data_IF_077112503751
#
_entry.id   IF_077112503751
#
_cell.length_a   1.000
_cell.length_b   1.000
_cell.length_c   1.000
_cell.angle_alpha   90.00
_cell.angle_beta   90.00
_cell.angle_gamma   90.00
#
_symmetry.space_group_name_H-M   'P 1'
#
loop_
_entity.id
_entity.type
_entity.pdbx_description
1 polymer ?
#
# COMPACT_ATOMS: atom_id res chain seq x y z
N UNK A 1 13.68 -1.24 10.49
CA UNK A 1 12.93 -0.35 9.84
C UNK A 1 14.37 -0.17 8.81
N UNK A 2 14.61 -0.52 7.69
CA UNK A 2 15.40 0.57 6.79
C UNK A 2 15.42 1.70 7.09
N UNK A 3 16.28 2.54 7.52
CA UNK A 3 16.57 4.04 7.57
C UNK A 3 15.87 4.45 5.69
N UNK A 4 16.41 4.02 4.70
CA UNK A 4 15.75 4.33 3.38
C UNK A 4 14.21 4.71 3.19
N UNK A 5 13.16 3.47 4.41
CA UNK A 5 12.06 3.22 4.14
C UNK A 5 11.85 4.94 4.69
N UNK A 6 12.08 4.67 5.83
CA UNK A 6 11.89 6.34 6.84
C UNK A 6 11.72 7.41 5.91
N UNK A 7 13.10 7.56 5.24
CA UNK A 7 13.38 8.92 4.33
C UNK A 7 12.66 9.21 3.27
N UNK A 8 12.12 7.93 2.44
CA UNK A 8 11.36 8.13 1.55
C UNK A 8 9.90 8.34 1.72
N UNK A 9 9.13 7.57 2.92
CA UNK A 9 8.17 8.07 3.59
C UNK A 9 7.80 9.58 4.11
N UNK A 10 9.11 10.18 4.76
CA UNK A 10 9.08 11.48 5.08
C UNK A 10 9.21 12.32 3.90
N UNK A 11 10.25 11.89 2.99
CA UNK A 11 10.01 12.83 1.65
C UNK A 11 8.95 13.15 1.37
N UNK A 12 7.90 11.53 1.08
CA UNK A 12 6.49 12.07 0.22
C UNK A 12 5.81 12.63 1.49
N UNK A 13 5.95 12.37 2.75
CA UNK A 13 4.87 13.47 3.36
C UNK A 13 5.42 15.07 3.42
N UNK A 14 6.56 14.97 3.51
CA UNK A 14 6.69 16.58 3.24
C UNK A 14 5.88 17.21 1.74
N UNK A 15 5.95 16.46 0.84
CA UNK A 15 5.31 16.54 -0.69
C UNK A 15 3.97 16.79 -0.87
N UNK A 16 2.91 15.92 0.13
CA UNK A 16 1.62 15.36 0.29
C UNK A 16 0.88 17.37 0.02
N UNK A 17 1.26 17.96 1.01
CA UNK A 17 0.68 19.09 0.83
C UNK A 17 0.69 20.23 -0.33
N UNK A 18 1.74 19.82 -1.48
CA UNK A 18 2.08 20.42 -2.43
C UNK A 18 1.38 19.69 -3.93
N UNK A 19 0.75 18.74 -3.67
CA UNK A 19 0.58 17.92 -4.46
C UNK A 19 -1.07 18.73 -5.53
N UNK A 20 -1.58 19.85 -5.05
CA UNK A 20 -2.66 20.31 -5.58
C UNK A 20 -1.57 21.74 -6.35
N UNK A 21 -0.31 21.47 -6.15
CA UNK A 21 0.07 22.91 -6.84
C UNK A 21 1.16 22.62 -7.85
N UNK A 22 1.38 21.85 -8.51
CA UNK A 22 2.33 21.44 -9.28
C UNK A 22 2.20 19.69 -9.62
N UNK A 23 1.83 19.24 -10.92
CA UNK A 23 1.79 17.83 -11.57
C UNK A 23 2.87 17.68 -11.40
N UNK A 24 4.33 17.69 -11.77
CA UNK A 24 5.41 17.41 -11.55
C UNK A 24 5.82 16.81 -9.59
N UNK A 25 5.58 17.59 -8.91
CA UNK A 25 5.12 16.81 -7.06
C UNK A 25 4.73 15.38 -7.66
N UNK A 26 3.32 15.12 -8.22
CA UNK A 26 2.53 14.28 -8.11
C UNK A 26 3.33 13.08 -8.60
N UNK A 27 3.78 13.30 -10.36
CA UNK A 27 5.14 12.53 -10.19
C UNK A 27 6.07 11.78 -9.53
N UNK A 28 6.73 12.88 -8.72
CA UNK A 28 7.90 12.69 -7.75
C UNK A 28 7.34 11.63 -6.88
N UNK A 29 6.28 11.92 -6.17
CA UNK A 29 5.59 11.27 -5.13
C UNK A 29 5.32 9.85 -5.91
N UNK A 30 4.95 9.71 -6.89
CA UNK A 30 4.57 7.96 -7.57
C UNK A 30 5.62 7.59 -7.72
N UNK A 31 6.80 8.35 -8.80
CA UNK A 31 8.07 7.26 -8.81
C UNK A 31 8.87 7.02 -7.41
N UNK A 32 8.69 7.47 -6.66
CA UNK A 32 8.82 7.58 -4.93
C UNK A 32 8.36 5.92 -4.45
N UNK A 33 7.02 5.98 -4.11
CA UNK A 33 5.89 5.09 -4.15
C UNK A 33 6.14 3.49 -4.98
N UNK A 34 6.50 4.05 -6.30
CA UNK A 34 6.70 2.49 -7.51
C UNK A 34 7.90 2.06 -6.68
N UNK A 35 9.19 2.59 -6.30
CA UNK A 35 10.17 2.29 -5.42
C UNK A 35 10.28 1.53 -4.56
N UNK A 36 9.82 2.26 -3.12
CA UNK A 36 8.90 1.61 -2.20
C UNK A 36 8.13 0.74 -2.30
N UNK A 37 7.49 0.30 -2.89
CA UNK A 37 6.70 -1.36 -2.99
C UNK A 37 7.12 -2.25 -2.47
N UNK A 38 7.89 -2.63 -3.37
CA UNK A 38 8.83 -3.84 -3.45
C UNK A 38 9.60 -4.05 -2.07
N UNK A 39 9.80 -2.41 -1.19
CA UNK A 39 10.83 -3.04 0.19
C UNK A 39 9.75 -3.42 0.91
N UNK A 40 8.62 -2.86 1.11
CA UNK A 40 7.29 -3.21 2.38
C UNK A 40 7.10 -3.60 2.10
N UNK A 41 6.89 -4.68 0.57
CA UNK A 41 6.44 -6.31 0.67
C UNK A 41 7.49 -7.37 1.18
N UNK A 42 8.86 -6.85 0.90
CA UNK A 42 9.49 -7.78 1.67
C UNK A 42 9.83 -7.72 2.76
N UNK A 43 9.43 -6.82 4.16
CA UNK A 43 9.38 -6.45 5.10
C UNK A 43 8.26 -6.53 5.78
N UNK A 44 7.24 -7.13 4.73
CA UNK A 44 5.96 -7.34 5.68
C UNK A 44 5.18 -6.40 6.39
N UNK A 45 5.54 -4.67 6.06
CA UNK A 45 5.57 -4.32 7.14
C UNK A 45 4.47 -3.05 7.43
N UNK A 46 3.60 -2.29 8.48
CA UNK A 46 3.05 -1.55 8.86
C UNK A 46 2.83 -0.13 8.16
N UNK A 47 3.60 -0.34 7.29
CA UNK A 47 3.75 0.73 6.30
C UNK A 47 2.74 1.18 4.84
N UNK A 48 2.49 -0.23 5.03
CA UNK A 48 1.18 -0.70 3.74
C UNK A 48 -0.01 0.49 4.15
N UNK A 49 -0.73 0.50 4.93
CA UNK A 49 -1.82 1.91 5.38
C UNK A 49 -1.35 3.06 5.11
N UNK A 50 -0.29 3.53 5.24
CA UNK A 50 0.44 4.37 5.09
C UNK A 50 0.64 4.81 3.71
N UNK A 51 1.32 3.86 2.89
CA UNK A 51 1.09 3.74 0.96
C UNK A 51 -0.74 3.95 0.72
N UNK A 52 -1.14 3.13 1.41
CA UNK A 52 -2.71 3.85 0.10
C UNK A 52 -3.31 4.74 0.82
N UNK A 53 -3.09 5.49 2.16
CA UNK A 53 -3.33 6.65 2.38
C UNK A 53 -3.26 7.64 1.38
N UNK A 54 -1.73 8.00 1.08
CA UNK A 54 -0.96 7.96 -0.17
C UNK A 54 -1.70 8.54 -1.33
N UNK A 55 -1.72 6.98 -1.88
CA UNK A 55 -2.63 6.95 -3.08
C UNK A 55 -3.80 7.18 -2.91
N UNK A 56 -4.86 7.65 -1.87
CA UNK A 56 -5.85 7.84 -1.48
C UNK A 56 -5.94 9.61 -1.88
N UNK A 57 -4.76 10.14 -1.42
CA UNK A 57 -4.41 11.67 -1.69
C UNK A 57 -4.09 12.13 -2.79
N UNK A 58 -3.46 11.76 -3.52
CA UNK A 58 -2.83 11.38 -4.65
C UNK A 58 -3.99 11.64 -6.10
N UNK A 59 -4.91 10.65 -5.91
CA UNK A 59 -5.90 9.86 -6.52
C UNK A 59 -6.88 11.55 -6.29
N UNK A 60 -7.36 12.07 -5.20
CA UNK A 60 -8.09 13.26 -4.65
C UNK A 60 -7.46 14.67 -5.08
N UNK A 61 -6.28 14.17 -5.53
CA UNK A 61 -5.39 15.92 -6.15
C UNK A 61 -6.27 16.27 -7.62
N UNK A 62 -6.79 17.44 -7.51
CA UNK A 62 -6.97 18.43 -9.23
C UNK A 62 -6.23 18.17 -9.79
N UNK A 63 -4.78 18.73 -9.66
CA UNK A 63 -3.31 18.31 -10.22
C UNK A 63 -3.30 16.89 -10.76
N UNK A 64 -3.72 15.98 -10.15
CA UNK A 64 -3.10 14.32 -10.83
C UNK A 64 -3.73 14.71 -12.46
N UNK A 65 -2.80 14.27 -13.63
CA UNK A 65 -2.95 13.71 -14.62
C UNK A 65 -3.97 12.42 -14.47
N UNK A 66 -4.87 12.41 -15.93
CA UNK A 66 -5.35 11.09 -16.34
C UNK A 66 -4.28 10.00 -16.59
N UNK A 67 -3.00 10.26 -16.82
CA UNK A 67 -2.20 9.44 -16.67
C UNK A 67 -1.89 9.09 -15.39
N UNK A 68 -1.29 9.79 -14.58
CA UNK A 68 -1.12 9.84 -13.20
C UNK A 68 -2.07 8.91 -12.58
N UNK A 69 -3.47 9.34 -12.84
CA UNK A 69 -4.91 8.56 -11.80
C UNK A 69 -4.17 7.05 -12.26
N UNK A 70 -3.99 6.60 -13.77
CA UNK A 70 -4.09 5.37 -14.33
C UNK A 70 -3.04 4.80 -13.49
N UNK A 71 -1.80 4.85 -13.60
CA UNK A 71 -0.56 5.00 -12.79
C UNK A 71 -0.95 4.44 -11.13
N UNK A 72 -1.91 6.00 -10.51
CA UNK A 72 -1.99 5.36 -8.92
C UNK A 72 -2.94 4.08 -9.14
N UNK A 73 -3.48 4.17 -10.04
CA UNK A 73 -4.37 2.85 -9.89
C UNK A 73 -3.51 1.49 -10.35
N UNK A 74 -3.16 1.86 -10.98
CA UNK A 74 -1.94 0.31 -11.33
C UNK A 74 -1.24 -0.17 -9.94
N UNK A 75 -0.52 1.07 -9.28
CA UNK A 75 -0.24 0.98 -8.05
C UNK A 75 -1.00 0.14 -6.83
N UNK A 76 -2.32 1.01 -6.72
CA UNK A 76 -2.92 0.31 -5.60
C UNK A 76 -3.19 -1.16 -5.93
N UNK A 77 -3.41 -1.47 -7.18
CA UNK A 77 -3.93 -3.22 -7.35
C UNK A 77 -2.73 -3.56 -6.78
N UNK A 78 -1.15 -3.64 -7.57
CA UNK A 78 -0.37 -3.53 -7.04
C UNK A 78 0.13 -3.71 -5.63
N UNK A 79 -0.35 -2.99 -4.85
CA UNK A 79 -0.39 -3.61 -2.99
C UNK A 79 -1.12 -4.34 -2.47
N UNK A 80 -2.40 -3.92 -3.33
CA UNK A 80 -3.75 -5.47 -2.61
C UNK A 80 -2.88 -6.70 -3.05
N UNK A 81 -2.94 -6.89 -4.50
CA UNK A 81 -2.14 -8.00 -5.05
C UNK A 81 -0.90 -9.11 -4.20
N UNK A 82 0.15 -7.93 -3.90
CA UNK A 82 0.85 -8.13 -2.75
C UNK A 82 0.81 -8.53 -1.20
N UNK A 83 -0.38 -7.59 -1.32
CA UNK A 83 -1.15 -8.00 0.59
C UNK A 83 -1.46 -9.16 0.72
N UNK A 84 -2.37 -9.30 -0.53
CA UNK A 84 -3.42 -11.27 -0.40
C UNK A 84 -2.36 -12.04 -0.49
N UNK A 85 -1.07 -11.91 -1.28
CA UNK A 85 0.11 -12.75 -1.75
C UNK A 85 0.86 -13.03 0.29
N UNK A 86 0.84 -12.18 0.42
CA UNK A 86 1.65 -12.16 1.62
C UNK A 86 0.81 -12.75 2.95
N UNK A 87 -0.47 -12.48 2.83
CA UNK A 87 -1.83 -13.08 3.85
C UNK A 87 -1.77 -14.59 3.43
N UNK A 88 -1.91 -15.02 2.34
CA UNK A 88 -2.36 -16.24 2.23
C UNK A 88 -0.48 -17.12 2.28
N UNK A 89 0.65 -16.31 1.99
CA UNK A 89 1.90 -16.88 2.28
C UNK A 89 1.88 -17.11 4.12
N UNK A 90 1.58 -16.56 4.66
CA UNK A 90 1.34 -16.10 6.18
C UNK A 90 0.39 -17.26 6.79
N UNK A 91 -0.85 -17.60 5.88
CA UNK A 91 -1.81 -18.75 6.08
C UNK A 91 -0.76 -20.08 5.99
N UNK A 92 -0.57 -20.28 4.68
CA UNK A 92 0.29 -21.18 4.52
C UNK A 92 1.72 -22.09 5.36
N UNK A 93 2.31 -20.86 6.06
CA UNK A 93 3.25 -21.24 7.36
C UNK A 93 2.54 -21.39 8.16
N UNK A 94 1.57 -20.61 8.72
CA UNK A 94 0.51 -20.80 9.94
C UNK A 94 -0.52 -21.30 9.69
N UNK A 95 -1.21 -22.22 9.52
CA UNK A 95 -2.40 -22.91 8.97
C UNK A 95 -2.99 -22.68 10.19
N UNK A 96 -4.25 -22.10 10.05
CA UNK A 96 -5.45 -21.85 11.01
C UNK A 96 -5.72 -22.73 11.49
N UNK A 97 -5.60 -23.64 12.87
CA UNK A 97 -5.71 -24.90 13.65
C UNK A 97 -7.60 -25.20 13.04
N UNK A 98 -7.68 -26.05 12.65
CA UNK A 98 -9.07 -26.90 12.31
C UNK A 98 -10.42 -26.39 13.49
N UNK A 99 -9.86 -25.79 14.65
CA UNK A 99 -10.73 -26.53 15.72
C UNK A 99 -11.58 -25.24 16.30
N UNK A 100 -11.65 -24.24 15.35
CA UNK A 100 -12.70 -23.09 15.78
C UNK A 100 -13.80 -22.92 14.69
N UNK A 101 -13.90 -23.84 14.02
CA UNK A 101 -15.08 -24.25 13.20
C UNK A 101 -15.34 -25.88 13.97
N UNK A 102 -16.67 -25.16 15.27
CA UNK A 102 -17.15 -26.43 15.45
C UNK A 102 -18.57 -26.99 14.46
N UNK A 103 -18.31 -27.75 14.22
CA UNK A 103 -19.70 -28.67 13.57
C UNK A 103 -20.54 -29.12 14.08
N UNK A 104 -20.57 -29.20 15.15
CA UNK A 104 -21.38 -30.18 16.14
C UNK A 104 -22.02 -28.54 17.19
N UNK A 105 -22.92 -28.00 16.91
CA UNK A 105 -23.85 -27.63 17.94
C UNK A 105 -25.79 -28.40 17.07
N UNK A 106 -25.60 -29.58 17.11
CA UNK A 106 -27.28 -29.64 16.56
C UNK A 106 -28.20 -28.75 18.40
N UNK A 107 -28.88 -28.05 17.54
CA UNK A 107 -30.35 -27.34 18.56
C UNK A 107 -30.98 -29.08 18.70
N UNK A 108 -30.72 -29.46 20.11
CA UNK A 108 -32.41 -29.77 20.74
C UNK A 108 -32.10 -29.77 22.28
#
# INVERSE_FOLDING_TARGET
>A
MSTVLQTLLTLIQNLLPQIGVNSKIVTTILTALIQLVPIVIHEASDILPAIKNIIAALSASPAATADQLAALKALDAQVDAAFEAQVAAYLANHPVPATTMNPQQPAA
#
